data_IF_347435507547
#
_entry.id   IF_347435507547
#
_cell.length_a   1.000
_cell.length_b   1.000
_cell.length_c   1.000
_cell.angle_alpha   90.00
_cell.angle_beta   90.00
_cell.angle_gamma   90.00
#
_symmetry.space_group_name_H-M   'P 1'
#
loop_
_entity.id
_entity.type
_entity.pdbx_description
1 polymer ?
#
# COMPACT_ATOMS: atom_id res chain seq x y z
N UNK A 1 49.35 -48.08 -14.95
CA UNK A 1 49.34 -46.35 -15.70
C UNK A 1 47.60 -46.48 -15.56
N UNK A 2 47.07 -46.04 -15.34
CA UNK A 2 45.32 -45.91 -15.20
C UNK A 2 44.70 -46.48 -17.05
N UNK A 3 43.56 -46.93 -17.17
CA UNK A 3 42.39 -45.95 -17.05
C UNK A 3 40.98 -47.06 -17.13
N UNK A 4 40.39 -46.30 -16.21
CA UNK A 4 38.75 -46.87 -15.41
C UNK A 4 37.93 -46.88 -15.98
N UNK A 5 36.83 -47.96 -15.99
CA UNK A 5 36.14 -48.43 -16.49
C UNK A 5 34.89 -46.77 -16.08
N UNK A 6 34.21 -46.36 -17.58
CA UNK A 6 33.35 -45.61 -17.46
C UNK A 6 32.21 -45.81 -16.85
N UNK A 7 31.34 -45.65 -15.74
CA UNK A 7 29.91 -46.40 -15.77
C UNK A 7 29.13 -44.89 -15.52
N UNK A 8 28.25 -44.91 -16.74
CA UNK A 8 27.78 -43.42 -16.79
C UNK A 8 26.00 -43.63 -15.67
N UNK A 9 26.19 -42.62 -14.91
CA UNK A 9 24.94 -42.99 -13.29
C UNK A 9 24.48 -41.75 -13.76
N UNK A 10 23.47 -41.57 -14.11
CA UNK A 10 22.14 -40.64 -14.59
C UNK A 10 21.63 -39.97 -13.00
N UNK A 11 22.12 -39.02 -12.66
CA UNK A 11 21.69 -38.69 -11.49
C UNK A 11 20.32 -37.65 -11.80
N UNK A 12 19.21 -38.59 -11.34
CA UNK A 12 17.53 -37.94 -11.70
C UNK A 12 17.32 -36.61 -10.45
N UNK A 13 17.20 -35.26 -11.32
CA UNK A 13 17.34 -33.93 -10.50
C UNK A 13 15.95 -34.07 -9.75
N UNK A 14 15.93 -34.06 -8.33
CA UNK A 14 15.09 -34.13 -7.40
C UNK A 14 14.52 -32.30 -7.52
N UNK A 15 13.16 -32.31 -7.76
CA UNK A 15 12.75 -30.87 -8.54
C UNK A 15 12.14 -30.79 -6.33
N UNK A 16 12.49 -29.96 -5.44
CA UNK A 16 11.86 -29.99 -4.25
C UNK A 16 11.35 -28.76 -4.53
N UNK A 17 10.07 -28.83 -4.61
CA UNK A 17 8.99 -27.81 -5.12
C UNK A 17 8.45 -27.06 -3.39
N UNK A 18 9.17 -25.98 -3.00
CA UNK A 18 9.21 -24.94 -1.96
C UNK A 18 7.75 -24.57 -1.69
N UNK A 19 7.04 -25.01 -1.38
CA UNK A 19 5.42 -24.37 -1.17
C UNK A 19 6.17 -22.98 -0.23
N UNK A 20 5.97 -22.02 -0.59
CA UNK A 20 6.07 -20.96 0.02
C UNK A 20 4.57 -20.93 1.21
N UNK A 21 5.13 -20.91 2.06
CA UNK A 21 3.49 -20.92 3.08
C UNK A 21 2.89 -19.50 2.73
N UNK A 22 1.57 -19.39 2.23
CA UNK A 22 0.77 -17.87 2.02
C UNK A 22 0.49 -17.21 3.39
N UNK A 23 1.55 -16.53 3.96
CA UNK A 23 1.05 -15.99 5.02
C UNK A 23 0.20 -15.03 4.95
N UNK A 24 -1.07 -15.22 5.55
CA UNK A 24 -1.78 -13.95 5.67
C UNK A 24 -1.82 -13.26 6.78
N UNK A 25 -1.44 -12.23 6.15
CA UNK A 25 -1.37 -11.07 6.87
C UNK A 25 -2.82 -10.25 7.73
N UNK A 26 -3.12 -10.81 8.79
CA UNK A 26 -4.24 -10.27 9.65
C UNK A 26 -3.71 -8.96 10.23
N UNK A 27 -2.72 -7.88 9.66
CA UNK A 27 -2.27 -6.69 10.41
C UNK A 27 -3.27 -5.40 10.31
N UNK A 28 -3.87 -4.88 11.64
CA UNK A 28 -3.91 -3.31 11.78
C UNK A 28 -2.72 -2.64 11.06
N UNK A 29 -3.52 -1.50 10.42
CA UNK A 29 -2.26 -0.52 10.01
C UNK A 29 -1.98 0.86 10.63
N UNK A 30 -1.48 1.31 10.23
CA UNK A 30 -1.33 2.97 11.11
C UNK A 30 -1.47 3.90 9.79
N UNK A 31 -2.09 4.99 9.94
CA UNK A 31 -1.99 6.01 8.75
C UNK A 31 -2.00 7.26 9.30
N UNK A 32 -1.94 8.34 8.20
CA UNK A 32 -1.76 9.39 8.16
C UNK A 32 -3.19 10.24 8.65
N UNK A 33 -3.17 11.21 8.98
CA UNK A 33 -4.82 12.01 9.19
C UNK A 33 -4.22 13.47 9.43
N UNK A 34 -4.12 14.16 8.91
CA UNK A 34 -4.07 15.72 9.20
C UNK A 34 -2.61 16.14 9.85
N UNK A 35 -1.52 15.82 9.54
CA UNK A 35 -0.22 14.95 10.26
C UNK A 35 -0.07 14.16 11.77
N UNK A 36 -1.49 13.52 12.53
CA UNK A 36 -1.18 12.86 13.23
C UNK A 36 -1.24 11.87 12.39
N UNK A 37 -0.81 10.34 13.56
CA UNK A 37 -0.85 9.24 13.08
C UNK A 37 -1.98 8.21 13.71
N UNK A 38 -3.18 7.79 13.22
CA UNK A 38 -4.33 7.02 13.71
C UNK A 38 -4.07 5.44 13.23
N UNK A 39 -4.91 4.89 13.95
CA UNK A 39 -4.62 3.37 13.78
C UNK A 39 -6.12 2.90 13.16
N UNK A 40 -5.67 1.83 12.69
CA UNK A 40 -6.70 1.29 11.75
C UNK A 40 -7.69 0.32 12.71
N UNK A 41 -8.91 0.27 13.00
CA UNK A 41 -9.71 -0.64 13.81
C UNK A 41 -9.54 -2.21 13.30
N UNK A 42 -10.40 -2.52 12.14
CA UNK A 42 -9.92 -3.81 10.86
C UNK A 42 -8.46 -4.05 10.52
N UNK A 43 -8.98 -5.07 10.02
CA UNK A 43 -8.12 -5.55 9.05
C UNK A 43 -9.07 -4.92 7.29
N UNK A 44 -8.50 -4.63 6.77
CA UNK A 44 -9.03 -4.06 5.28
C UNK A 44 -9.50 -5.09 4.35
N UNK A 45 -10.72 -4.72 3.98
CA UNK A 45 -11.25 -5.45 2.63
C UNK A 45 -11.56 -4.91 1.84
N UNK A 46 -11.79 -5.96 0.83
CA UNK A 46 -11.64 -4.86 -0.94
C UNK A 46 -13.33 -4.02 -0.72
N UNK A 47 -13.29 -3.28 -0.90
CA UNK A 47 -14.95 -2.85 -2.10
C UNK A 47 -14.88 -2.21 -3.17
N UNK A 48 -14.32 -2.45 -4.30
CA UNK A 48 -13.89 -2.45 -5.57
C UNK A 48 -15.03 -1.33 -5.86
N UNK A 49 -14.29 -0.30 -6.37
CA UNK A 49 -15.52 0.95 -6.89
C UNK A 49 -16.50 1.40 -6.29
N UNK A 50 -16.32 1.05 -4.69
CA UNK A 50 -17.47 1.72 -3.62
C UNK A 50 -17.13 2.78 -2.80
N UNK A 51 -15.65 3.04 -2.79
CA UNK A 51 -15.34 3.88 -2.03
C UNK A 51 -15.72 5.46 -2.11
N UNK A 52 -15.66 5.67 -0.46
CA UNK A 52 -16.72 7.28 -0.74
C UNK A 52 -15.49 8.30 0.31
N UNK A 53 -14.87 7.96 0.97
CA UNK A 53 -13.55 8.51 1.78
C UNK A 53 -12.35 8.55 1.00
N UNK A 54 -11.78 9.83 0.96
CA UNK A 54 -10.77 9.90 0.45
C UNK A 54 -9.86 9.04 1.03
N UNK A 55 -8.80 8.55 0.23
CA UNK A 55 -7.43 7.52 0.55
C UNK A 55 -6.65 8.14 -0.19
N UNK A 56 -5.17 8.37 0.15
CA UNK A 56 -4.17 8.33 -0.50
C UNK A 56 -2.80 7.39 -0.40
N UNK A 57 -3.23 6.82 -1.52
CA UNK A 57 -1.95 5.73 -1.41
C UNK A 57 -0.43 6.18 -2.08
N UNK A 58 0.58 6.67 -1.14
CA UNK A 58 1.63 7.21 -1.61
C UNK A 58 2.39 6.11 -2.88
N UNK A 59 2.72 5.65 -3.59
CA UNK A 59 3.41 4.84 -4.67
C UNK A 59 5.44 4.75 -4.39
N UNK A 60 5.73 6.13 -4.37
CA UNK A 60 7.38 5.67 -4.58
C UNK A 60 6.95 7.45 -3.49
N UNK A 61 7.06 7.12 -2.19
CA UNK A 61 7.35 7.78 -0.88
C UNK A 61 8.28 8.05 -0.69
N UNK A 62 8.70 9.00 0.40
CA UNK A 62 9.89 8.96 1.20
C UNK A 62 9.72 7.89 2.23
N UNK A 63 10.78 7.66 3.06
CA UNK A 63 10.90 6.49 3.97
C UNK A 63 10.03 7.13 5.18
N UNK A 64 9.29 5.97 5.95
CA UNK A 64 8.49 6.44 6.81
C UNK A 64 7.08 7.13 6.75
N UNK A 65 6.74 6.77 5.37
CA UNK A 65 5.15 7.25 4.19
C UNK A 65 4.25 6.61 4.85
N UNK A 66 3.24 6.72 5.19
CA UNK A 66 2.16 6.10 5.69
C UNK A 66 1.12 6.51 4.17
N UNK A 67 -0.39 5.42 4.41
CA UNK A 67 -1.48 5.58 3.84
C UNK A 67 -2.04 6.99 4.26
N UNK A 68 -2.99 7.64 3.83
CA UNK A 68 -3.65 9.26 4.35
C UNK A 68 -4.78 9.02 3.81
N UNK A 69 -5.52 9.53 5.20
CA UNK A 69 -6.79 9.46 5.11
C UNK A 69 -6.95 10.73 5.34
N UNK A 70 -8.24 11.21 4.32
CA UNK A 70 -8.58 12.53 3.99
C UNK A 70 -9.75 12.86 5.19
N UNK A 71 -10.43 11.92 5.70
CA UNK A 71 -11.66 11.84 6.71
C UNK A 71 -11.27 10.43 7.56
N UNK A 72 -11.64 11.40 8.83
CA UNK A 72 -11.69 10.52 10.36
C UNK A 72 -12.78 10.93 10.76
N UNK A 73 -12.94 9.50 12.10
CA UNK A 73 -13.65 9.98 13.23
C UNK A 73 -13.64 11.23 13.76
N UNK A 74 -15.09 11.90 13.42
CA UNK A 74 -15.07 13.87 14.14
C UNK A 74 -14.82 14.50 12.35
N UNK A 75 -14.76 14.31 11.89
CA UNK A 75 -14.83 14.82 10.55
C UNK A 75 -16.41 14.27 9.69
N UNK A 76 -17.21 15.66 9.66
CA UNK A 76 -18.69 15.50 9.29
C UNK A 76 -18.67 14.37 8.14
N UNK A 77 -18.03 14.48 7.29
CA UNK A 77 -18.21 13.05 5.99
C UNK A 77 -17.57 12.19 6.34
N UNK A 78 -17.00 11.65 7.16
CA UNK A 78 -16.67 10.59 7.70
C UNK A 78 -17.65 9.12 7.49
N UNK A 79 -17.30 7.98 6.63
CA UNK A 79 -18.44 7.00 6.06
C UNK A 79 -17.78 5.57 6.93
N UNK A 80 -16.95 5.78 8.01
CA UNK A 80 -16.61 4.53 8.58
C UNK A 80 -15.43 4.03 7.48
N UNK A 81 -14.19 4.99 6.85
CA UNK A 81 -13.45 4.28 6.21
C UNK A 81 -13.60 3.50 5.21
N UNK A 82 -14.95 4.00 4.15
CA UNK A 82 -15.28 3.34 2.75
C UNK A 82 -14.14 3.80 2.24
N UNK A 83 -13.05 3.76 1.33
CA UNK A 83 -11.80 4.30 1.35
C UNK A 83 -11.69 4.06 -0.16
N UNK A 84 -12.14 5.38 -0.82
CA UNK A 84 -11.80 5.61 -2.15
C UNK A 84 -10.23 5.77 -2.26
N UNK A 85 -9.81 5.23 -2.97
CA UNK A 85 -8.44 5.19 -3.09
C UNK A 85 -7.82 5.82 -4.35
N UNK A 86 -6.70 6.89 -4.34
CA UNK A 86 -6.41 7.63 -4.94
C UNK A 86 -4.79 7.06 -5.06
N UNK A 87 -3.67 6.80 -6.15
CA UNK A 87 -2.84 6.90 -5.97
C UNK A 87 -1.82 8.42 -6.20
N UNK A 88 -1.34 8.35 -5.47
CA UNK A 88 -0.18 9.26 -5.45
C UNK A 88 1.18 8.84 -5.94
N UNK A 89 1.93 9.76 -6.86
CA UNK A 89 2.92 9.53 -7.37
C UNK A 89 3.79 10.44 -7.40
N UNK A 90 5.78 10.83 -6.96
CA UNK A 90 6.09 11.94 -6.37
C UNK A 90 6.67 11.80 -8.53
N UNK A 91 6.89 12.68 -8.89
CA UNK A 91 7.44 13.23 -10.18
C UNK A 91 8.80 13.08 -10.72
N UNK A 92 8.93 12.61 -11.91
CA UNK A 92 10.66 12.33 -11.97
C UNK A 92 11.23 13.75 -11.51
N UNK A 93 12.58 13.35 -11.21
CA UNK A 93 13.61 14.49 -10.89
C UNK A 93 12.63 15.35 -9.02
N UNK A 94 11.80 15.19 -8.54
CA UNK A 94 11.40 15.60 -7.44
C UNK A 94 11.89 14.79 -6.28
N UNK A 95 12.75 15.10 -5.37
CA UNK A 95 13.37 14.19 -4.08
C UNK A 95 11.85 13.53 -3.50
N UNK A 96 11.16 12.71 -2.77
CA UNK A 96 10.30 12.84 -2.30
C UNK A 96 10.37 13.08 -0.99
N UNK A 97 9.06 13.44 -0.43
CA UNK A 97 9.06 14.32 1.34
C UNK A 97 8.03 13.16 1.49
N UNK A 98 7.53 13.38 2.82
CA UNK A 98 6.32 12.76 3.35
C UNK A 98 5.43 13.63 3.43
N UNK A 99 4.12 13.40 3.19
CA UNK A 99 2.93 13.81 3.06
C UNK A 99 1.87 13.36 4.34
N UNK A 100 1.39 14.10 4.77
CA UNK A 100 0.29 13.48 6.28
C UNK A 100 -0.95 13.93 6.16
N UNK A 101 -1.19 14.86 5.15
CA UNK A 101 -2.69 15.31 5.14
C UNK A 101 -3.39 15.31 3.90
N UNK A 102 -4.44 15.42 3.25
CA UNK A 102 -4.55 15.59 2.55
C UNK A 102 -4.66 16.74 1.63
N UNK A 103 -4.80 17.55 2.64
CA UNK A 103 -3.96 19.19 1.91
C UNK A 103 -2.55 19.32 1.49
N UNK A 104 -1.74 18.57 2.02
CA UNK A 104 -0.48 18.56 1.87
C UNK A 104 -0.55 17.56 0.44
N UNK A 105 -1.29 16.73 0.05
CA UNK A 105 -1.24 16.05 -1.57
C UNK A 105 -2.06 17.06 -2.41
N UNK A 106 -2.84 17.75 -1.69
CA UNK A 106 -3.33 18.61 -3.27
C UNK A 106 -2.17 19.64 -3.50
N UNK A 107 -1.59 20.66 -1.80
CA UNK A 107 -0.25 21.45 -2.48
C UNK A 107 0.64 20.89 -3.34
N UNK A 108 0.81 19.43 -2.99
CA UNK A 108 1.81 19.23 -3.74
C UNK A 108 1.69 18.59 -5.14
N UNK A 109 0.10 18.18 -5.79
CA UNK A 109 -0.51 18.25 -7.10
C UNK A 109 -0.51 19.87 -7.66
N UNK A 110 -1.19 20.89 -7.09
CA UNK A 110 -1.04 21.85 -7.19
C UNK A 110 0.51 22.77 -7.86
N UNK A 111 1.47 22.58 -7.08
CA UNK A 111 2.86 22.27 -7.55
C UNK A 111 3.64 21.40 -8.28
N UNK A 112 3.26 20.50 -8.68
CA UNK A 112 3.31 19.30 -10.06
C UNK A 112 4.22 18.43 -8.97
N UNK A 113 4.56 18.26 -7.88
CA UNK A 113 5.31 17.48 -7.45
C UNK A 113 4.82 15.99 -7.58
N UNK A 114 3.73 15.80 -7.55
CA UNK A 114 3.15 14.48 -7.61
C UNK A 114 2.00 14.98 -8.35
N UNK A 115 1.09 13.32 -9.00
CA UNK A 115 0.31 13.20 -9.96
C UNK A 115 -0.39 12.20 -8.83
N UNK A 116 -1.72 12.78 -8.49
CA UNK A 116 -3.09 11.86 -8.11
C UNK A 116 -4.07 11.27 -9.21
N UNK A 117 -4.05 10.13 -9.20
CA UNK A 117 -4.98 9.05 -9.97
C UNK A 117 -5.93 8.32 -9.65
N UNK A 118 -7.03 8.19 -9.82
CA UNK A 118 -8.17 7.27 -9.20
C UNK A 118 -7.38 6.17 -9.24
N UNK A 119 -8.23 5.16 -8.28
CA UNK A 119 -7.67 3.81 -8.68
C UNK A 119 -8.87 2.87 -8.05
N UNK A 120 -9.96 3.11 -8.48
CA UNK A 120 -11.20 2.44 -8.26
C UNK A 120 -11.17 0.75 -7.47
N UNK A 121 -10.46 0.37 -8.69
CA UNK A 121 -10.17 -1.32 -8.18
C UNK A 121 -9.41 -1.30 -6.68
N UNK A 122 -8.96 -0.54 -6.15
CA UNK A 122 -7.59 -0.40 -4.96
C UNK A 122 -8.60 -0.53 -3.89
N UNK A 123 -10.18 0.13 -3.81
CA UNK A 123 -10.93 0.54 -2.61
C UNK A 123 -11.01 -0.26 -1.91
N UNK A 124 -11.00 0.01 -0.61
CA UNK A 124 -11.19 -1.16 0.42
C UNK A 124 -12.02 -0.33 1.66
N UNK A 125 -12.27 -0.97 2.71
CA UNK A 125 -13.08 -0.54 4.02
C UNK A 125 -12.16 -1.10 5.04
N UNK A 126 -11.73 -0.10 6.07
CA UNK A 126 -11.69 -0.48 7.25
C UNK A 126 -11.53 1.19 7.96
N UNK A 127 -12.46 1.14 9.35
CA UNK A 127 -12.49 1.98 9.91
C UNK A 127 -11.29 2.74 11.17
N UNK A 128 -10.86 3.90 11.02
CA UNK A 128 -9.70 4.54 12.13
C UNK A 128 -10.16 4.38 13.75
N UNK A 129 -9.47 4.81 14.11
CA UNK A 129 -9.11 5.52 15.47
C UNK A 129 -9.38 6.55 15.40
N UNK A 130 -10.20 7.69 16.69
CA UNK A 130 -10.15 9.26 16.55
C UNK A 130 -8.80 9.24 17.04
#
# INVERSE_FOLDING_TARGET
MRKALTVSMIVGMVVIGVSVPASASTGKGNLFHDGAVVGTVVVPVGIAGRGIDPFYAVTNGAAGQLGIAGVAPGDGPYHGGAWQVFSVTFGAGVTPYVLTSDEAVMAAQQIGDVTVTRAAAADFRCPVTA
#
